data_IF_907436902608
#
_entry.id   IF_907436902608
#
_cell.length_a   1.000
_cell.length_b   1.000
_cell.length_c   1.000
_cell.angle_alpha   90.00
_cell.angle_beta   90.00
_cell.angle_gamma   90.00
#
_symmetry.space_group_name_H-M   'P 1'
#
loop_
_entity.id
_entity.type
_entity.pdbx_description
1 polymer ?
#
# COMPACT_ATOMS: atom_id res chain seq x y z
N UNK A 1 16.57 -80.88 -42.47
CA UNK A 1 17.18 -80.61 -41.75
C UNK A 1 15.27 -79.30 -41.13
N UNK A 2 14.66 -79.99 -40.05
CA UNK A 2 13.10 -79.82 -39.91
C UNK A 2 13.39 -78.53 -38.46
N UNK A 3 12.97 -77.65 -38.92
CA UNK A 3 13.34 -75.92 -38.38
C UNK A 3 12.45 -75.77 -36.79
N UNK A 4 12.75 -76.17 -35.72
CA UNK A 4 12.09 -76.12 -34.48
C UNK A 4 11.95 -74.40 -34.18
N UNK A 5 10.15 -74.03 -34.68
CA UNK A 5 10.05 -72.24 -33.93
C UNK A 5 10.12 -72.39 -32.55
N UNK A 6 10.58 -71.47 -31.82
CA UNK A 6 10.23 -71.32 -30.62
C UNK A 6 9.49 -70.18 -30.11
N UNK A 7 8.01 -70.71 -30.14
CA UNK A 7 7.27 -69.53 -29.37
C UNK A 7 7.40 -68.96 -28.00
N UNK A 8 7.23 -67.85 -28.31
CA UNK A 8 7.30 -67.19 -27.31
C UNK A 8 6.06 -66.81 -26.53
N UNK A 9 6.65 -66.83 -25.25
CA UNK A 9 5.20 -67.00 -24.68
C UNK A 9 4.47 -65.06 -24.38
N UNK A 10 3.64 -64.38 -25.32
CA UNK A 10 3.47 -62.90 -24.69
C UNK A 10 2.24 -63.19 -23.50
N UNK A 11 2.79 -63.04 -22.23
CA UNK A 11 2.21 -62.61 -21.10
C UNK A 11 1.31 -61.65 -20.84
N UNK A 12 0.08 -61.26 -20.73
CA UNK A 12 -0.72 -59.59 -20.75
C UNK A 12 -0.16 -59.22 -19.70
N UNK A 13 0.35 -58.04 -19.58
CA UNK A 13 1.01 -56.77 -18.60
C UNK A 13 -0.26 -56.45 -17.69
N UNK A 14 -0.29 -57.22 -16.74
CA UNK A 14 -1.64 -56.77 -15.95
C UNK A 14 -0.75 -55.13 -15.02
N UNK A 15 -1.51 -53.84 -15.72
CA UNK A 15 -1.25 -52.46 -15.46
C UNK A 15 -2.34 -53.18 -14.18
N UNK A 16 -1.07 -53.05 -13.05
CA UNK A 16 -1.61 -53.21 -11.19
C UNK A 16 -2.08 -51.50 -11.17
N UNK A 17 -3.19 -51.26 -10.82
CA UNK A 17 -3.93 -49.63 -10.95
C UNK A 17 -3.22 -50.07 -8.88
N UNK A 18 -2.15 -48.92 -8.99
CA UNK A 18 -1.82 -48.55 -7.79
C UNK A 18 -2.62 -47.61 -7.53
N UNK A 19 -3.55 -47.76 -6.31
CA UNK A 19 -4.57 -46.91 -5.45
C UNK A 19 -3.81 -46.14 -4.26
N UNK A 20 -3.98 -44.90 -4.14
CA UNK A 20 -3.60 -45.06 -2.32
C UNK A 20 -4.42 -45.50 -1.26
N UNK A 21 -3.51 -45.34 -0.81
CA UNK A 21 -3.35 -45.89 0.18
C UNK A 21 -4.26 -45.32 1.63
N UNK A 22 -5.39 -45.95 2.20
CA UNK A 22 -6.02 -44.74 3.44
C UNK A 22 -5.38 -44.17 4.24
N UNK A 23 -4.00 -44.89 4.72
CA UNK A 23 -2.67 -44.40 4.89
C UNK A 23 -2.07 -42.61 4.73
N UNK A 24 -1.96 -43.34 3.43
CA UNK A 24 -1.11 -42.00 2.55
C UNK A 24 -1.96 -40.82 2.50
N UNK A 25 -3.44 -40.87 2.49
CA UNK A 25 -4.13 -40.11 1.88
C UNK A 25 -4.31 -39.10 3.35
N UNK A 26 -4.20 -40.09 4.56
CA UNK A 26 -4.06 -39.41 5.44
C UNK A 26 -3.17 -38.61 6.37
N UNK A 27 -1.85 -38.92 5.63
CA UNK A 27 -0.61 -38.17 5.95
C UNK A 27 -0.31 -37.13 4.92
N UNK A 28 -0.91 -36.95 3.76
CA UNK A 28 -0.93 -36.15 2.88
C UNK A 28 -1.98 -34.98 3.31
N UNK A 29 -3.71 -35.27 4.23
CA UNK A 29 -4.03 -33.98 4.69
C UNK A 29 -3.41 -33.56 5.72
N UNK A 30 -2.69 -34.28 6.98
CA UNK A 30 -2.37 -33.74 8.02
C UNK A 30 -0.85 -32.77 7.26
N UNK A 31 0.07 -33.21 6.81
CA UNK A 31 1.10 -32.38 6.18
C UNK A 31 0.21 -30.70 5.47
N UNK A 32 -0.28 -31.38 4.06
CA UNK A 32 -1.66 -29.91 3.71
C UNK A 32 -2.16 -29.06 5.03
N UNK A 33 -2.85 -29.04 6.03
CA UNK A 33 -3.46 -28.24 7.07
C UNK A 33 -1.68 -27.84 7.62
N UNK A 34 -0.91 -28.27 8.10
CA UNK A 34 0.23 -27.97 9.14
C UNK A 34 0.84 -26.76 7.98
N UNK A 35 1.15 -27.32 6.40
CA UNK A 35 1.50 -26.32 5.41
C UNK A 35 0.49 -24.87 5.59
N UNK A 36 -0.54 -25.30 5.52
CA UNK A 36 -1.58 -23.92 5.05
C UNK A 36 -1.29 -23.14 6.25
N UNK A 37 -1.40 -23.84 7.66
CA UNK A 37 -1.51 -23.04 9.35
C UNK A 37 -0.26 -21.59 9.35
N UNK A 38 0.90 -22.76 8.67
CA UNK A 38 2.23 -21.35 8.43
C UNK A 38 2.02 -20.52 7.53
N UNK A 39 1.96 -21.23 6.26
CA UNK A 39 1.81 -20.36 5.48
C UNK A 39 0.69 -18.92 5.48
N UNK A 40 -0.13 -18.90 5.75
CA UNK A 40 -1.66 -18.23 6.34
C UNK A 40 -1.00 -16.86 6.80
N UNK A 41 -0.21 -17.33 8.24
CA UNK A 41 0.13 -16.19 8.77
C UNK A 41 1.37 -15.17 8.65
N UNK A 42 1.85 -15.95 7.67
CA UNK A 42 3.14 -15.30 6.87
C UNK A 42 2.86 -14.24 6.13
N UNK A 43 1.55 -14.75 5.11
CA UNK A 43 0.92 -14.08 4.01
C UNK A 43 0.71 -13.01 4.55
N UNK A 44 -0.57 -13.49 5.52
CA UNK A 44 -1.17 -11.98 5.98
C UNK A 44 -0.40 -11.07 6.41
N UNK A 45 0.66 -10.49 7.39
CA UNK A 45 1.62 -9.94 7.22
C UNK A 45 2.44 -9.34 6.48
N UNK A 46 3.08 -9.93 4.96
CA UNK A 46 3.40 -9.53 3.84
C UNK A 46 2.48 -9.03 3.04
N UNK A 47 0.97 -9.11 3.41
CA UNK A 47 0.48 -8.45 1.93
C UNK A 47 -0.27 -7.04 3.35
N UNK A 48 -0.49 -7.14 4.41
CA UNK A 48 -0.36 -5.97 5.56
C UNK A 48 1.16 -4.73 5.05
N UNK A 49 2.16 -5.15 4.88
CA UNK A 49 3.19 -4.99 4.67
C UNK A 49 3.04 -4.02 2.90
N UNK A 50 2.95 -4.87 2.38
CA UNK A 50 2.35 -4.55 0.27
C UNK A 50 1.41 -3.52 0.57
N UNK A 51 0.05 -3.28 1.37
CA UNK A 51 -0.56 -2.41 1.19
C UNK A 51 -0.50 -1.12 1.52
N UNK A 52 0.45 -1.05 2.74
CA UNK A 52 1.03 0.16 3.63
C UNK A 52 2.42 1.19 2.12
N UNK A 53 3.12 -0.12 2.08
CA UNK A 53 3.95 0.20 0.94
C UNK A 53 3.82 0.89 -0.27
N UNK A 54 2.70 0.02 -1.06
CA UNK A 54 1.73 0.55 -2.37
C UNK A 54 1.20 2.00 -1.46
N UNK A 55 0.39 2.11 -0.69
CA UNK A 55 -0.27 3.71 0.18
C UNK A 55 0.48 4.59 0.13
N UNK A 56 1.83 3.91 0.66
CA UNK A 56 2.68 5.49 0.77
C UNK A 56 3.43 6.08 -0.55
N UNK A 57 4.11 5.15 -1.60
CA UNK A 57 4.11 5.28 -2.84
C UNK A 57 2.95 5.90 -3.63
N UNK A 58 1.80 5.88 -3.63
CA UNK A 58 0.96 6.80 -4.03
C UNK A 58 0.89 7.80 -3.43
N UNK A 59 1.02 7.92 -2.23
CA UNK A 59 1.39 9.50 -1.44
C UNK A 59 2.22 10.15 -2.13
N UNK A 60 3.54 9.45 -1.80
CA UNK A 60 4.65 9.93 -2.51
C UNK A 60 4.77 10.81 -3.59
N UNK A 61 4.07 9.76 -4.58
CA UNK A 61 3.99 10.37 -5.64
C UNK A 61 3.03 11.75 -5.68
N UNK A 62 2.04 11.64 -5.23
CA UNK A 62 0.89 12.69 -4.47
C UNK A 62 1.58 13.60 -4.51
N UNK A 63 2.10 13.80 -3.37
CA UNK A 63 2.93 15.07 -2.99
C UNK A 63 4.23 15.78 -3.98
N UNK A 64 4.94 14.81 -4.95
CA UNK A 64 5.24 15.05 -6.02
C UNK A 64 4.75 15.60 -7.04
N UNK A 65 3.34 15.24 -7.31
CA UNK A 65 2.78 16.01 -8.41
C UNK A 65 1.96 16.92 -7.67
N UNK A 66 1.56 17.76 -6.81
CA UNK A 66 1.53 18.65 -6.06
C UNK A 66 2.43 19.96 -6.03
N UNK A 67 3.56 19.15 -5.96
CA UNK A 67 4.98 20.23 -6.12
C UNK A 67 5.27 20.10 -7.53
N UNK A 68 5.19 19.71 -7.96
CA UNK A 68 5.62 19.75 -9.65
C UNK A 68 4.55 20.93 -10.53
N UNK A 69 3.34 20.02 -9.81
CA UNK A 69 2.26 21.34 -10.69
C UNK A 69 2.52 22.67 -9.89
N UNK A 70 2.50 23.17 -8.28
CA UNK A 70 2.95 24.10 -7.96
C UNK A 70 4.48 24.92 -8.41
N UNK A 71 4.87 24.09 -9.27
CA UNK A 71 6.52 24.55 -9.67
C UNK A 71 6.36 25.04 -11.14
N UNK A 72 5.54 24.30 -11.89
CA UNK A 72 5.35 24.73 -12.79
C UNK A 72 4.12 25.39 -13.30
N UNK A 73 3.77 26.14 -12.13
CA UNK A 73 2.03 27.31 -12.06
C UNK A 73 1.39 26.95 -13.24
N UNK A 74 0.55 25.53 -12.78
CA UNK A 74 0.04 24.93 -13.79
C UNK A 74 -0.99 25.46 -12.82
N UNK A 75 -1.96 26.34 -13.72
CA UNK A 75 -3.70 26.73 -13.20
C UNK A 75 -5.07 25.47 -13.51
N UNK A 76 -5.94 25.58 -12.68
CA UNK A 76 -6.84 25.01 -13.27
C UNK A 76 -7.64 25.52 -13.84
N UNK A 77 -8.57 24.83 -14.65
CA UNK A 77 -9.43 24.59 -15.77
C UNK A 77 -10.35 26.82 -15.84
N UNK A 78 -10.82 26.73 -14.58
CA UNK A 78 -11.28 27.72 -14.04
C UNK A 78 -11.35 28.27 -12.73
N UNK A 79 -11.28 29.32 -12.25
CA UNK A 79 -11.42 29.63 -10.98
C UNK A 79 -10.44 30.18 -10.23
N UNK A 80 -8.79 30.73 -11.05
CA UNK A 80 -7.98 30.99 -10.77
C UNK A 80 -7.32 32.19 -11.28
N UNK A 81 -6.99 33.48 -10.84
CA UNK A 81 -6.53 34.24 -11.40
C UNK A 81 -5.17 34.24 -11.08
N UNK A 82 -4.72 34.32 -9.68
CA UNK A 82 -3.28 34.56 -9.26
C UNK A 82 -3.69 32.74 -8.16
N UNK A 83 -2.19 32.26 -8.73
CA UNK A 83 -1.93 30.66 -8.75
C UNK A 83 -0.95 31.09 -7.24
N UNK A 84 -1.38 30.40 -6.12
CA UNK A 84 -0.77 31.49 -4.69
C UNK A 84 0.15 29.18 -4.52
N UNK A 85 -0.45 28.27 -5.46
CA UNK A 85 0.45 27.15 -4.56
C UNK A 85 -0.66 25.88 -4.86
N UNK A 86 -0.41 24.70 -4.61
CA UNK A 86 -1.12 23.26 -4.37
C UNK A 86 -0.92 22.71 -2.73
N UNK A 87 -1.81 22.11 -2.35
CA UNK A 87 -2.12 22.06 -1.04
C UNK A 87 -2.49 20.55 -1.18
N UNK A 88 -2.36 20.21 0.21
CA UNK A 88 -2.46 18.73 0.63
C UNK A 88 -3.47 18.62 1.71
N UNK A 89 -4.24 18.03 1.43
CA UNK A 89 -5.22 18.24 2.92
C UNK A 89 -5.24 16.79 3.21
N UNK A 90 -5.40 16.68 4.49
CA UNK A 90 -5.43 15.22 5.12
C UNK A 90 -6.61 14.96 5.93
N UNK A 91 -7.51 14.34 5.72
CA UNK A 91 -8.99 14.51 6.07
C UNK A 91 -9.19 12.82 7.15
N UNK A 92 -8.98 12.99 8.57
CA UNK A 92 -9.21 11.50 9.16
C UNK A 92 -10.41 11.31 9.43
N UNK A 93 -11.57 12.21 9.33
CA UNK A 93 -12.56 11.61 9.41
C UNK A 93 -13.13 10.71 8.10
N UNK A 94 -12.64 11.19 7.14
CA UNK A 94 -13.06 10.68 5.75
C UNK A 94 -11.96 9.68 5.20
N UNK A 95 -11.38 9.64 5.95
CA UNK A 95 -9.78 8.58 5.75
C UNK A 95 -9.58 8.77 4.51
N UNK A 96 -9.45 10.20 3.77
CA UNK A 96 -9.09 10.68 2.64
C UNK A 96 -7.64 11.40 2.91
N UNK A 97 -7.50 12.22 1.43
CA UNK A 97 -6.31 12.84 1.00
C UNK A 97 -7.00 13.60 -0.32
N UNK A 98 -6.48 14.87 -0.10
CA UNK A 98 -7.17 15.95 -1.30
C UNK A 98 -5.54 16.81 -2.29
N UNK A 99 -5.67 16.80 -3.37
CA UNK A 99 -5.10 17.77 -3.72
C UNK A 99 -5.48 18.69 -4.30
N UNK A 100 -5.24 19.93 -3.66
CA UNK A 100 -6.35 21.27 -3.99
C UNK A 100 -5.54 22.30 -5.03
N UNK A 101 -5.86 23.03 -5.51
CA UNK A 101 -5.11 24.62 -6.23
C UNK A 101 -5.59 25.58 -5.21
N UNK A 102 -4.77 26.69 -4.75
CA UNK A 102 -5.10 27.91 -3.67
C UNK A 102 -4.72 28.66 -4.98
N UNK A 103 -5.76 29.10 -5.36
CA UNK A 103 -5.84 30.35 -5.84
C UNK A 103 -6.41 32.11 -5.03
N UNK A 104 -5.67 33.01 -5.20
CA UNK A 104 -6.32 34.19 -4.76
C UNK A 104 -6.72 34.45 -3.08
N UNK A 105 -5.86 33.57 -2.38
CA UNK A 105 -6.04 32.86 -0.84
C UNK A 105 -6.53 31.93 -0.39
N UNK A 106 -7.53 31.43 -1.46
CA UNK A 106 -8.54 30.30 -1.47
C UNK A 106 -8.52 29.07 -2.21
N UNK A 107 -8.85 27.94 -1.35
CA UNK A 107 -8.43 26.60 -2.31
C UNK A 107 -10.06 26.50 -3.13
N UNK A 108 -9.33 26.02 -4.22
CA UNK A 108 -10.39 25.16 -5.12
C UNK A 108 -11.03 23.84 -4.99
N UNK A 109 -11.61 23.72 -5.86
CA UNK A 109 -12.14 22.27 -6.16
C UNK A 109 -11.02 20.98 -6.13
N UNK A 110 -11.30 20.66 -5.32
CA UNK A 110 -9.56 19.22 -5.30
C UNK A 110 -9.64 18.44 -6.68
N UNK A 111 -8.71 18.88 -7.42
CA UNK A 111 -7.78 18.44 -8.40
C UNK A 111 -7.94 16.68 -8.38
N UNK A 112 -7.50 15.93 -7.18
CA UNK A 112 -7.38 14.40 -7.02
C UNK A 112 -7.93 14.42 -5.83
N UNK A 113 -8.62 13.24 -5.43
CA UNK A 113 -9.36 13.14 -4.02
C UNK A 113 -8.75 11.50 -4.48
N UNK A 114 -8.34 11.09 -3.35
CA UNK A 114 -7.82 9.52 -2.45
C UNK A 114 -8.39 9.28 -1.50
N UNK A 115 -9.46 8.33 -1.37
CA UNK A 115 -9.65 6.96 -0.28
C UNK A 115 -8.89 6.26 0.10
N UNK A 116 -8.70 6.02 1.43
CA UNK A 116 -7.59 5.15 1.79
C UNK A 116 -7.93 3.71 1.75
N UNK A 117 -9.66 4.10 1.49
CA UNK A 117 -10.33 2.68 1.67
C UNK A 117 -10.75 2.17 3.54
N UNK A 118 -11.00 0.90 3.54
CA UNK A 118 -11.91 0.81 4.76
C UNK A 118 -10.55 -0.17 5.77
N UNK A 119 -9.42 0.08 5.06
CA UNK A 119 -8.53 -1.17 5.83
C UNK A 119 -7.43 -0.20 6.46
N UNK A 120 -7.24 1.32 6.06
CA UNK A 120 -5.65 1.78 5.98
C UNK A 120 -6.78 3.17 6.97
N UNK A 121 -6.00 3.59 7.47
CA UNK A 121 -6.05 4.94 8.34
C UNK A 121 -4.97 5.81 8.75
N UNK A 122 -5.23 6.90 7.64
CA UNK A 122 -4.58 7.92 8.26
C UNK A 122 -4.41 9.33 8.93
N UNK A 123 -3.02 9.37 10.01
CA UNK A 123 -3.30 10.90 10.70
C UNK A 123 -2.95 12.00 9.85
N UNK A 124 -3.56 13.27 10.65
CA UNK A 124 -3.20 14.06 10.64
C UNK A 124 -1.51 14.98 10.74
N UNK A 125 -0.77 15.00 9.64
CA UNK A 125 0.23 15.92 9.82
C UNK A 125 -0.18 17.13 10.93
N UNK A 126 1.39 17.49 11.56
CA UNK A 126 1.51 18.77 12.64
C UNK A 126 1.24 19.71 11.57
N UNK A 127 1.22 19.55 10.45
CA UNK A 127 1.09 20.74 9.61
C UNK A 127 0.08 20.55 8.60
N UNK A 128 -1.64 20.94 8.44
CA UNK A 128 -2.33 20.18 7.25
C UNK A 128 -3.02 21.65 7.06
N UNK A 129 -3.31 22.07 6.22
CA UNK A 129 -3.42 21.66 5.24
C UNK A 129 -1.60 21.80 4.46
N UNK A 130 -0.66 20.78 4.06
CA UNK A 130 0.50 21.02 3.50
C UNK A 130 0.45 21.88 2.01
N UNK A 131 1.18 22.95 2.07
CA UNK A 131 1.53 23.59 0.87
C UNK A 131 2.31 24.27 0.15
N UNK A 132 2.55 23.49 -0.82
CA UNK A 132 3.60 23.68 -1.61
C UNK A 132 3.45 25.07 -2.83
N UNK A 133 3.83 26.20 -2.51
CA UNK A 133 4.11 27.80 -3.63
C UNK A 133 4.81 27.47 -4.81
N UNK A 134 4.45 28.57 -5.40
CA UNK A 134 4.73 28.56 -7.06
C UNK A 134 6.03 29.55 -6.82
N UNK A 135 6.41 28.99 -7.98
CA UNK A 135 7.68 29.76 -8.10
C UNK A 135 8.83 29.41 -7.02
N UNK A 136 9.05 28.17 -6.89
CA UNK A 136 9.76 27.24 -6.32
C UNK A 136 10.26 28.32 -4.55
N UNK A 137 8.83 28.85 -3.89
CA UNK A 137 8.50 29.57 -2.92
C UNK A 137 8.67 28.44 -1.73
N UNK A 138 9.03 27.15 -2.19
CA UNK A 138 9.37 26.36 -0.81
C UNK A 138 7.82 25.62 -0.39
N UNK A 139 7.46 25.36 0.91
CA UNK A 139 6.32 25.14 1.38
C UNK A 139 6.12 25.87 2.64
N UNK A 140 5.08 25.36 2.74
CA UNK A 140 4.49 26.16 4.35
C UNK A 140 5.05 25.70 5.56
N UNK A 141 5.68 24.55 5.90
CA UNK A 141 6.58 23.66 6.71
C UNK A 141 7.48 24.70 7.56
N UNK A 142 8.00 25.29 7.94
CA UNK A 142 8.81 25.88 9.11
C UNK A 142 10.58 25.32 9.05
N UNK A 143 11.33 26.16 8.58
CA UNK A 143 12.50 26.15 8.40
C UNK A 143 13.09 25.24 9.77
N UNK A 144 13.70 23.90 9.41
CA UNK A 144 14.30 22.76 10.64
C UNK A 144 13.48 21.92 10.96
N UNK A 145 12.23 22.01 10.68
CA UNK A 145 11.06 21.02 10.96
C UNK A 145 10.71 20.03 9.59
N UNK A 146 10.37 18.43 10.57
CA UNK A 146 9.56 17.45 9.32
C UNK A 146 8.26 17.47 10.13
N UNK A 147 7.46 17.04 8.67
CA UNK A 147 6.36 16.73 8.64
C UNK A 147 5.96 15.36 8.22
N UNK A 148 5.83 14.57 9.27
CA UNK A 148 5.39 12.83 9.00
C UNK A 148 4.02 12.72 8.91
N UNK A 149 3.48 12.04 8.16
CA UNK A 149 2.14 11.67 7.59
C UNK A 149 2.36 10.37 7.70
N UNK A 150 1.61 9.84 8.99
CA UNK A 150 1.58 8.25 9.35
C UNK A 150 0.08 7.53 8.66
N UNK A 151 0.57 6.54 8.28
CA UNK A 151 -1.00 5.68 7.91
C UNK A 151 0.04 4.10 8.34
N UNK A 152 -1.97 3.51 9.11
CA UNK A 152 -1.47 2.45 9.56
C UNK A 152 -3.37 1.47 9.17
N UNK A 153 -2.85 -0.02 9.68
CA UNK A 153 -3.66 -0.74 8.82
C UNK A 153 -4.44 -1.07 10.32
N UNK A 154 -5.56 -1.10 10.48
CA UNK A 154 -6.67 -1.50 11.60
C UNK A 154 -7.24 0.06 12.41
N UNK A 155 -8.18 -0.10 12.82
CA UNK A 155 -8.56 0.91 13.80
C UNK A 155 -8.60 0.71 15.00
N UNK A 156 -7.35 0.83 15.47
CA UNK A 156 -7.18 0.75 16.97
C UNK A 156 -7.56 1.77 17.74
N UNK A 157 -8.56 1.66 18.32
CA UNK A 157 -9.56 2.47 20.03
C UNK A 157 -8.39 2.88 20.54
N UNK A 158 -8.50 4.06 20.95
CA UNK A 158 -6.95 4.75 21.72
C UNK A 158 -6.48 4.20 22.48
N UNK A 159 -7.56 3.07 23.69
CA UNK A 159 -6.54 2.81 24.87
C UNK A 159 -5.74 1.38 24.70
N UNK A 160 -5.55 0.89 23.38
CA UNK A 160 -4.18 0.16 22.98
C UNK A 160 -3.40 0.70 22.14
N UNK A 161 -3.70 2.10 21.89
CA UNK A 161 -2.24 2.46 20.90
C UNK A 161 -0.69 2.29 21.58
N UNK A 162 -0.43 2.04 22.92
CA UNK A 162 0.43 1.84 23.27
C UNK A 162 1.14 0.38 23.24
N UNK A 163 0.16 -0.69 23.57
CA UNK A 163 0.76 -1.75 23.52
C UNK A 163 0.77 -2.18 21.61
N UNK A 164 0.33 -1.96 21.07
CA UNK A 164 0.44 -2.29 19.49
C UNK A 164 1.70 -1.41 18.99
N UNK A 165 1.99 -0.10 19.17
CA UNK A 165 3.16 0.02 18.97
C UNK A 165 4.51 -0.77 19.75
N UNK A 166 4.38 -1.79 20.26
CA UNK A 166 5.15 -2.67 20.90
C UNK A 166 5.13 -3.98 19.72
N UNK A 167 4.21 -4.22 19.42
CA UNK A 167 4.21 -5.66 18.92
C UNK A 167 3.29 -6.03 17.56
N UNK A 168 3.01 -4.28 16.73
CA UNK A 168 2.39 -4.84 15.19
C UNK A 168 1.55 -3.64 14.61
N UNK A 169 1.36 -2.69 15.38
CA UNK A 169 1.33 -1.55 14.46
C UNK A 169 1.58 -0.97 13.61
N UNK A 170 1.64 -1.73 12.22
CA UNK A 170 2.37 -1.59 11.02
C UNK A 170 1.98 -0.45 10.34
N UNK A 171 3.37 0.83 10.87
CA UNK A 171 2.58 2.26 10.13
C UNK A 171 3.94 2.34 8.59
N UNK A 172 3.51 3.40 8.42
CA UNK A 172 4.55 3.91 7.13
C UNK A 172 4.50 5.08 7.34
N UNK A 173 5.73 5.75 7.24
CA UNK A 173 5.84 7.53 7.37
C UNK A 173 6.05 8.17 6.19
N UNK A 174 5.88 8.98 5.71
CA UNK A 174 6.07 9.95 4.46
C UNK A 174 6.69 11.31 5.25
N UNK A 175 8.14 11.27 4.87
CA UNK A 175 8.67 12.59 5.57
C UNK A 175 8.64 13.83 4.64
N UNK A 176 8.56 14.65 4.79
CA UNK A 176 8.90 16.18 4.19
C UNK A 176 9.35 17.24 4.61
N UNK A 177 10.65 17.51 4.46
CA UNK A 177 11.16 18.78 4.11
C UNK A 177 11.25 20.40 4.19
N UNK A 178 11.97 21.38 4.45
CA UNK A 178 11.85 22.28 4.45
C UNK A 178 11.43 22.79 2.73
N UNK A 179 12.50 21.93 2.04
CA UNK A 179 12.34 22.58 -0.07
C UNK A 179 11.17 21.36 -0.10
N UNK A 180 10.43 21.00 0.38
CA UNK A 180 9.47 19.80 -0.55
C UNK A 180 10.38 18.76 -0.84
N UNK A 181 11.46 18.76 -0.09
CA UNK A 181 12.05 16.75 -0.33
C UNK A 181 11.35 16.18 -0.05
N UNK A 182 10.88 15.03 -0.43
CA UNK A 182 10.10 14.05 0.05
C UNK A 182 11.10 12.21 0.31
N UNK A 183 10.77 11.82 1.61
CA UNK A 183 11.92 10.98 1.97
C UNK A 183 10.55 9.73 2.21
#
# INVERSE_FOLDING_TARGET
MTNCQKKEKNYPQQKILQGFTFVELLVVLVTMVLLFSVGYANYRDFYVRELLNSAANSLKADLRLAQSYAGSGVKPSSGCTILDGYRIRVDTTAQAYYIEPVCDGSALTAIKTIGMGTSIYINAPSVNPILFKVVTKGTNIIQGSTVIILAYVENLQPAYKQFWQTYGAKSINVTIGKGGEIY
#
